data_IF_174664774237
#
_entry.id   IF_174664774237
#
_cell.length_a   1.000
_cell.length_b   1.000
_cell.length_c   1.000
_cell.angle_alpha   90.00
_cell.angle_beta   90.00
_cell.angle_gamma   90.00
#
_symmetry.space_group_name_H-M   'P 1'
#
loop_
_entity.id
_entity.type
_entity.pdbx_description
1 polymer ?
#
# COMPACT_ATOMS: atom_id res chain seq x y z
N UNK A 1 -23.47 -0.45 19.26
CA UNK A 1 -22.25 -0.11 20.06
C UNK A 1 -21.51 1.21 19.47
N UNK A 2 -21.95 2.83 20.13
CA UNK A 2 -20.56 3.51 19.40
C UNK A 2 -19.40 3.13 20.08
N UNK A 3 -17.89 3.67 18.87
CA UNK A 3 -17.01 3.14 19.42
C UNK A 3 -16.37 4.35 19.92
N UNK A 4 -15.25 4.36 20.68
CA UNK A 4 -15.38 6.03 21.46
C UNK A 4 -14.40 6.35 20.39
N UNK A 5 -14.42 7.95 19.92
CA UNK A 5 -13.59 8.68 19.24
C UNK A 5 -12.63 8.87 20.12
N UNK A 6 -11.47 8.60 19.92
CA UNK A 6 -10.28 8.84 20.38
C UNK A 6 -9.81 10.30 20.35
N UNK A 7 -10.63 11.28 21.27
CA UNK A 7 -10.11 12.44 21.70
C UNK A 7 -8.92 12.97 21.48
N UNK A 8 -8.57 12.78 20.38
CA UNK A 8 -7.14 13.77 19.89
C UNK A 8 -7.25 15.12 20.94
N UNK A 9 -5.66 14.94 21.57
CA UNK A 9 -5.49 16.35 22.49
C UNK A 9 -5.71 17.64 21.13
N UNK A 10 -5.67 18.75 21.88
CA UNK A 10 -6.18 20.03 20.82
C UNK A 10 -4.41 20.26 20.80
N UNK A 11 -3.41 20.08 21.18
CA UNK A 11 -2.05 19.97 20.93
C UNK A 11 -1.51 19.10 19.65
N UNK A 12 -2.19 17.96 19.30
CA UNK A 12 -2.19 16.68 18.37
C UNK A 12 -2.81 17.28 17.12
N UNK A 13 -3.83 17.67 17.58
CA UNK A 13 -4.98 18.50 16.82
C UNK A 13 -3.77 19.23 16.03
N UNK A 14 -4.00 20.34 16.33
CA UNK A 14 -2.83 21.36 15.84
C UNK A 14 -1.73 21.35 14.84
N UNK A 15 -1.24 20.50 15.39
CA UNK A 15 0.38 19.67 14.87
C UNK A 15 0.01 18.77 13.49
N UNK A 16 -1.47 18.16 13.86
CA UNK A 16 -1.65 17.50 12.42
C UNK A 16 -2.10 18.62 11.31
N UNK A 17 -3.38 19.28 11.42
CA UNK A 17 -3.63 20.50 10.93
C UNK A 17 -2.42 21.35 10.06
N UNK A 18 -1.43 21.90 11.25
CA UNK A 18 -0.49 22.30 10.90
C UNK A 18 0.43 21.60 9.84
N UNK A 19 0.18 20.26 9.95
CA UNK A 19 1.29 19.34 8.91
C UNK A 19 0.50 19.24 7.34
N UNK A 20 -0.74 18.98 7.42
CA UNK A 20 -1.53 18.79 5.99
C UNK A 20 -1.85 19.81 5.17
N UNK A 21 -1.45 21.41 6.25
CA UNK A 21 -1.81 22.78 5.69
C UNK A 21 -0.42 23.54 4.61
N UNK A 22 0.91 22.49 5.49
CA UNK A 22 2.26 22.86 5.20
C UNK A 22 2.61 21.83 3.70
N UNK A 23 1.98 20.40 4.06
CA UNK A 23 1.82 20.09 2.47
C UNK A 23 1.54 20.67 1.50
N UNK A 24 0.00 21.09 1.90
CA UNK A 24 -1.05 21.60 0.64
C UNK A 24 -0.09 23.04 0.06
N UNK A 25 0.58 23.35 1.02
CA UNK A 25 1.59 24.94 0.29
C UNK A 25 2.41 24.37 -0.37
N UNK A 26 3.00 23.15 -0.04
CA UNK A 26 4.16 22.59 -1.34
C UNK A 26 3.99 22.49 -2.66
N UNK A 27 2.42 21.70 -3.06
CA UNK A 27 1.58 21.46 -4.29
C UNK A 27 0.83 22.95 -5.29
N UNK A 28 1.54 22.82 -6.42
CA UNK A 28 0.97 23.75 -7.27
C UNK A 28 0.08 23.30 -8.38
N UNK A 29 -1.39 23.35 -7.65
CA UNK A 29 -2.14 22.76 -7.84
C UNK A 29 -3.34 23.64 -8.46
N UNK A 30 -4.39 23.36 -9.29
CA UNK A 30 -4.89 24.30 -9.24
C UNK A 30 -6.10 24.24 -8.69
N UNK A 31 -7.28 25.21 -8.16
CA UNK A 31 -8.03 25.61 -7.31
C UNK A 31 -8.95 24.14 -7.17
N UNK A 32 -9.26 23.57 -7.93
CA UNK A 32 -10.37 22.28 -7.69
C UNK A 32 -9.61 21.26 -7.63
N UNK A 33 -8.49 20.69 -7.61
CA UNK A 33 -7.75 19.78 -7.07
C UNK A 33 -7.10 19.75 -5.70
N UNK A 34 -7.01 21.51 -5.55
CA UNK A 34 -6.52 21.97 -4.13
C UNK A 34 -7.77 21.30 -3.12
N UNK A 35 -8.64 22.13 -3.85
CA UNK A 35 -10.23 21.93 -2.39
C UNK A 35 -10.76 20.31 -2.25
N UNK A 36 -10.53 19.56 -3.86
CA UNK A 36 -10.47 18.16 -3.30
C UNK A 36 -9.60 17.54 -2.57
N UNK A 37 -8.39 17.59 -2.26
CA UNK A 37 -6.94 17.70 -1.68
C UNK A 37 -7.42 18.00 -0.17
N UNK A 38 -8.06 19.31 -0.33
CA UNK A 38 -8.36 19.99 1.63
C UNK A 38 -9.11 19.07 2.14
N UNK A 39 -10.90 18.52 1.34
CA UNK A 39 -11.65 17.48 1.80
C UNK A 39 -10.66 16.64 2.29
N UNK A 40 -10.16 16.05 1.50
CA UNK A 40 -9.72 14.48 2.04
C UNK A 40 -8.56 14.44 2.40
N UNK A 41 -7.69 15.68 2.81
CA UNK A 41 -6.41 15.26 3.94
C UNK A 41 -7.00 16.56 4.88
N UNK A 42 -8.06 16.65 5.18
CA UNK A 42 -8.38 17.65 6.76
C UNK A 42 -7.73 16.59 7.75
N UNK A 43 -6.80 17.02 8.40
CA UNK A 43 -7.07 16.37 10.07
C UNK A 43 -5.79 15.50 9.43
N UNK A 44 -5.39 14.98 8.26
CA UNK A 44 -4.59 14.04 8.35
C UNK A 44 -3.27 14.44 8.55
N UNK A 45 -2.29 13.32 9.12
CA UNK A 45 -0.72 13.61 9.50
C UNK A 45 0.07 13.68 8.53
N UNK A 46 0.82 14.60 8.25
CA UNK A 46 1.82 14.74 7.31
C UNK A 46 3.20 15.19 7.86
N UNK A 47 4.51 14.73 6.88
CA UNK A 47 6.02 14.82 7.91
C UNK A 47 6.25 15.03 6.20
N UNK A 48 7.43 15.97 6.52
CA UNK A 48 8.22 16.11 5.59
C UNK A 48 9.98 15.24 6.30
N UNK A 49 9.78 13.82 5.20
CA UNK A 49 10.61 12.83 5.63
C UNK A 49 11.16 12.19 3.88
N UNK A 50 12.48 11.63 3.81
CA UNK A 50 12.92 10.73 3.16
C UNK A 50 11.75 9.83 2.77
N UNK A 51 12.67 8.62 1.60
CA UNK A 51 11.81 6.99 1.70
C UNK A 51 12.31 6.60 2.61
N UNK A 52 13.41 6.06 2.81
CA UNK A 52 13.86 5.67 3.93
C UNK A 52 13.80 5.82 5.18
N UNK A 53 13.31 7.29 5.93
CA UNK A 53 13.02 7.26 6.62
C UNK A 53 11.35 6.56 7.31
N UNK A 54 10.63 7.12 6.08
CA UNK A 54 9.59 6.65 6.71
C UNK A 54 9.66 4.89 6.62
N UNK A 55 9.73 4.37 6.02
CA UNK A 55 10.18 2.60 5.90
C UNK A 55 11.00 2.50 7.25
N UNK A 56 11.56 3.17 7.59
CA UNK A 56 12.58 2.92 9.19
C UNK A 56 11.51 3.02 10.03
N UNK A 57 10.00 3.91 10.22
CA UNK A 57 9.26 4.34 10.76
C UNK A 57 7.81 3.20 10.47
N UNK A 58 8.10 2.86 9.63
CA UNK A 58 7.06 1.64 9.24
C UNK A 58 7.25 0.33 9.84
N UNK A 59 8.77 0.41 9.54
CA UNK A 59 9.39 -0.70 10.38
C UNK A 59 8.81 -1.49 12.04
N UNK A 60 8.51 0.01 12.51
CA UNK A 60 8.45 -0.35 14.16
C UNK A 60 7.12 -0.03 13.67
N UNK A 61 6.11 0.25 13.57
CA UNK A 61 4.86 -0.04 13.35
C UNK A 61 4.03 -1.28 13.15
N UNK A 62 5.12 -2.41 12.11
CA UNK A 62 4.52 -3.49 12.11
C UNK A 62 4.72 -4.30 12.98
N UNK A 63 5.59 -4.41 14.14
CA UNK A 63 5.13 -5.11 15.81
C UNK A 63 4.61 -4.10 16.45
N UNK A 64 4.03 -3.25 16.33
CA UNK A 64 3.80 -2.25 17.60
C UNK A 64 1.88 -2.19 17.39
N UNK A 65 1.24 -1.86 16.01
CA UNK A 65 0.29 -2.34 15.79
C UNK A 65 -0.58 -3.40 15.60
N UNK A 66 -1.77 -3.81 15.45
CA UNK A 66 -2.33 -4.85 15.40
C UNK A 66 -3.34 -4.78 13.45
N UNK A 67 -3.52 -3.21 13.38
CA UNK A 67 -3.73 -3.17 12.35
C UNK A 67 -2.58 -2.65 10.94
N UNK A 68 -2.94 -2.57 9.93
CA UNK A 68 -2.18 -1.97 8.92
C UNK A 68 -2.36 -0.46 8.52
N UNK A 69 -1.49 0.22 8.87
CA UNK A 69 -0.98 1.67 8.57
C UNK A 69 -1.14 1.97 6.68
N UNK A 70 -1.58 3.08 6.40
CA UNK A 70 -1.77 3.39 5.33
C UNK A 70 -0.65 4.85 4.91
N UNK A 71 0.00 5.08 4.12
CA UNK A 71 0.84 5.92 3.51
C UNK A 71 0.77 6.00 2.27
N UNK A 72 0.92 7.51 1.80
CA UNK A 72 1.35 8.02 0.35
C UNK A 72 2.78 9.04 0.49
N UNK A 73 3.94 8.65 0.04
CA UNK A 73 4.84 9.60 -0.15
C UNK A 73 5.12 9.34 -1.12
N UNK A 74 6.01 10.66 -1.20
CA UNK A 74 5.38 12.01 -2.49
C UNK A 74 6.66 12.57 -2.86
N UNK A 75 7.05 12.46 -4.12
CA UNK A 75 8.32 13.32 -4.73
C UNK A 75 8.43 14.54 -5.46
N UNK A 76 8.01 15.66 -5.14
CA UNK A 76 8.74 16.47 -6.06
C UNK A 76 9.59 17.64 -6.03
N UNK A 77 10.65 17.93 -6.90
CA UNK A 77 12.00 17.89 -7.71
C UNK A 77 13.11 17.38 -5.66
N UNK A 78 13.88 17.67 -5.20
CA UNK A 78 14.74 17.20 -3.98
C UNK A 78 13.53 17.67 -2.94
N UNK A 79 12.36 18.01 -2.80
CA UNK A 79 11.78 17.80 -1.75
C UNK A 79 10.83 16.25 -1.65
N UNK A 80 10.74 16.20 -0.05
CA UNK A 80 9.55 14.61 -0.28
C UNK A 80 8.87 14.85 0.83
N UNK A 81 8.04 14.48 0.97
CA UNK A 81 6.72 13.96 1.87
C UNK A 81 6.02 12.62 1.65
N UNK A 82 5.12 12.37 3.01
CA UNK A 82 4.62 11.16 3.52
C UNK A 82 3.48 11.71 4.01
N UNK A 83 2.42 10.83 3.81
CA UNK A 83 1.03 11.48 4.14
C UNK A 83 0.44 10.40 4.38
N UNK A 84 -0.44 10.79 5.69
CA UNK A 84 -1.41 9.53 5.77
C UNK A 84 -2.54 9.21 5.25
N UNK A 85 -3.53 7.97 4.36
CA UNK A 85 -4.25 8.12 3.87
C UNK A 85 -5.28 7.09 3.90
N UNK A 86 -5.49 6.47 5.70
CA UNK A 86 -6.00 6.04 6.04
C UNK A 86 -7.84 6.39 6.06
N UNK A 87 -8.34 5.83 4.81
CA UNK A 87 -10.11 6.73 4.62
C UNK A 87 -10.57 6.21 6.24
N UNK A 88 -10.99 5.38 6.31
CA UNK A 88 -11.49 4.34 7.09
C UNK A 88 -11.33 2.76 7.98
N UNK A 89 -10.83 2.80 8.85
CA UNK A 89 -10.59 1.19 9.48
C UNK A 89 -11.53 0.63 10.25
N UNK A 90 -12.34 -0.28 9.63
CA UNK A 90 -13.38 -1.44 10.14
C UNK A 90 -12.42 -2.63 10.70
N UNK A 91 -12.96 -3.34 11.10
CA UNK A 91 -12.05 -4.39 11.44
C UNK A 91 -12.41 -5.68 10.07
N UNK A 92 -12.85 -5.39 9.39
CA UNK A 92 -13.51 -5.94 7.90
C UNK A 92 -13.36 -5.09 6.96
N UNK A 93 -12.56 -3.41 6.81
CA UNK A 93 -12.57 -2.91 5.33
C UNK A 93 -11.65 -1.95 6.03
N UNK A 94 -10.44 -1.64 5.58
CA UNK A 94 -9.66 -0.36 5.05
C UNK A 94 -9.45 0.03 3.50
N UNK A 95 -10.34 1.10 3.31
CA UNK A 95 -10.12 1.64 1.94
C UNK A 95 -9.19 2.59 2.14
N UNK A 96 -8.58 2.85 1.29
CA UNK A 96 -7.09 4.39 1.04
C UNK A 96 -8.33 5.41 0.28
N UNK A 97 -7.72 6.46 0.49
CA UNK A 97 -7.90 8.06 0.31
C UNK A 97 -7.67 7.60 -1.12
N UNK A 98 -8.56 8.12 -2.22
CA UNK A 98 -8.26 8.90 -3.73
C UNK A 98 -7.60 9.99 -3.82
N UNK A 99 -6.10 9.50 -4.16
CA UNK A 99 -4.69 11.16 -4.08
C UNK A 99 -4.78 11.29 -5.36
N UNK A 100 -5.47 10.87 -6.72
CA UNK A 100 -5.52 11.36 -7.93
C UNK A 100 -5.28 12.80 -8.16
N UNK A 101 -5.88 13.48 -7.74
CA UNK A 101 -5.52 15.15 -7.57
C UNK A 101 -4.49 15.42 -7.16
N UNK A 102 -3.61 14.23 -6.58
CA UNK A 102 -2.45 15.06 -6.90
C UNK A 102 -1.18 14.92 -8.23
N UNK A 103 -1.84 14.33 -9.19
CA UNK A 103 -0.89 14.67 -10.25
C UNK A 103 -1.28 15.05 -10.87
N UNK A 104 -2.34 16.49 -10.72
CA UNK A 104 -2.26 17.46 -11.34
C UNK A 104 -1.10 18.41 -11.29
N UNK A 105 -0.62 17.97 -10.21
CA UNK A 105 0.89 18.99 -9.92
C UNK A 105 2.02 17.74 -10.93
N UNK A 106 2.14 18.55 -11.93
CA UNK A 106 3.29 18.46 -12.92
C UNK A 106 4.47 18.10 -12.40
N UNK A 107 4.89 18.85 -11.61
CA UNK A 107 6.50 18.49 -10.97
C UNK A 107 6.58 17.48 -9.63
N UNK A 108 5.00 16.60 -9.75
CA UNK A 108 5.18 15.62 -8.57
C UNK A 108 6.09 14.66 -9.89
N UNK A 109 7.05 13.91 -9.36
CA UNK A 109 7.54 12.99 -10.10
C UNK A 109 7.52 11.39 -9.70
N UNK A 110 7.03 11.09 -8.10
CA UNK A 110 6.81 9.79 -7.96
C UNK A 110 5.94 10.12 -6.75
N UNK A 111 5.30 8.92 -6.78
CA UNK A 111 4.10 8.39 -5.42
C UNK A 111 4.42 7.00 -4.90
N UNK A 112 4.94 6.84 -3.68
CA UNK A 112 4.90 5.59 -3.47
C UNK A 112 3.85 5.28 -2.33
N UNK A 113 2.71 4.15 -2.81
CA UNK A 113 1.49 3.88 -1.89
C UNK A 113 2.21 2.84 -0.83
N UNK A 114 2.59 3.09 0.01
CA UNK A 114 2.70 2.52 1.58
C UNK A 114 1.84 2.06 2.29
N UNK A 115 2.21 0.20 2.81
CA UNK A 115 1.45 -0.23 3.95
C UNK A 115 2.04 -0.77 4.67
N UNK A 116 1.54 -1.40 5.87
CA UNK A 116 2.47 -2.13 6.83
C UNK A 116 1.37 -3.55 6.82
N UNK A 117 2.14 -4.78 6.86
CA UNK A 117 1.13 -6.07 6.98
C UNK A 117 2.09 -5.69 8.42
N UNK A 118 0.99 -6.13 9.63
CA UNK A 118 1.20 -6.25 10.98
C UNK A 118 1.96 -7.57 11.59
N UNK A 119 2.54 -8.00 12.07
CA UNK A 119 3.55 -9.02 12.60
C UNK A 119 2.16 -9.63 13.51
N UNK A 120 1.07 -9.18 13.93
CA UNK A 120 -0.30 -9.48 14.25
C UNK A 120 -0.75 -10.72 13.94
N UNK A 121 -0.70 -10.24 12.42
CA UNK A 121 -1.27 -11.31 11.17
C UNK A 121 -0.53 -12.51 11.27
N UNK A 122 0.73 -12.92 11.46
CA UNK A 122 1.27 -13.87 11.82
C UNK A 122 1.02 -15.10 12.35
N UNK A 123 0.12 -14.48 14.06
CA UNK A 123 -0.72 -15.14 14.81
C UNK A 123 -2.07 -15.72 14.42
N UNK A 124 -2.82 -15.06 13.60
CA UNK A 124 -4.52 -14.94 13.43
C UNK A 124 -4.28 -15.46 11.84
N UNK A 125 -3.57 -15.90 10.88
CA UNK A 125 -3.75 -16.18 9.81
C UNK A 125 -2.67 -17.48 9.35
N UNK A 126 -1.86 -17.53 10.15
CA UNK A 126 -0.38 -18.56 9.78
C UNK A 126 -0.48 -19.31 11.10
N UNK A 127 -0.22 -20.53 11.18
CA UNK A 127 -0.19 -21.66 12.21
C UNK A 127 2.00 -21.51 12.29
N UNK A 128 2.40 -20.77 12.41
CA UNK A 128 3.59 -19.57 13.06
C UNK A 128 4.05 -20.54 14.33
N UNK A 129 4.64 -21.39 14.46
CA UNK A 129 4.93 -21.48 16.42
C UNK A 129 5.07 -20.76 17.35
N UNK A 130 4.24 -20.72 18.14
CA UNK A 130 4.13 -19.77 19.46
C UNK A 130 5.45 -19.03 19.87
N UNK A 131 6.49 -19.73 19.85
CA UNK A 131 8.15 -19.40 20.86
C UNK A 131 8.65 -18.80 19.42
N UNK A 132 8.19 -19.08 18.51
CA UNK A 132 8.91 -18.21 17.12
C UNK A 132 7.92 -17.24 16.98
N UNK A 133 7.24 -16.74 17.24
CA UNK A 133 5.73 -15.33 17.46
C UNK A 133 6.42 -14.24 17.98
N UNK A 134 6.78 -15.31 19.63
CA UNK A 134 6.87 -14.52 20.42
C UNK A 134 8.66 -13.79 20.64
N UNK A 135 9.48 -14.37 19.80
CA UNK A 135 10.69 -14.26 19.55
C UNK A 135 10.81 -13.42 18.07
N UNK A 136 9.92 -12.70 17.71
CA UNK A 136 10.14 -12.20 16.50
C UNK A 136 9.21 -10.52 17.10
N UNK A 137 8.32 -10.47 17.99
CA UNK A 137 7.67 -9.40 18.75
C UNK A 137 8.93 -9.02 19.69
N UNK A 138 9.27 -9.87 20.74
CA UNK A 138 10.50 -9.49 21.60
C UNK A 138 11.67 -8.84 20.94
N UNK A 139 12.28 -9.30 19.59
CA UNK A 139 13.48 -8.78 18.95
C UNK A 139 13.01 -7.93 17.87
N UNK A 140 11.65 -7.37 17.60
CA UNK A 140 11.60 -6.86 16.04
C UNK A 140 11.99 -7.14 15.06
N UNK A 141 11.99 -8.49 14.63
CA UNK A 141 13.20 -9.27 14.06
C UNK A 141 12.37 -10.27 13.27
N UNK A 142 11.68 -10.75 11.76
CA UNK A 142 11.27 -11.60 11.56
C UNK A 142 11.38 -12.31 10.63
N UNK A 143 11.93 -13.77 9.60
CA UNK A 143 11.95 -14.07 8.78
C UNK A 143 10.84 -14.53 7.99
N UNK A 144 9.83 -14.64 8.38
CA UNK A 144 8.23 -15.11 7.58
C UNK A 144 7.60 -14.09 7.11
N UNK A 145 7.92 -14.09 5.50
CA UNK A 145 7.71 -13.55 4.36
C UNK A 145 6.17 -13.17 4.43
N UNK A 146 5.25 -12.40 4.54
CA UNK A 146 4.05 -11.93 4.25
C UNK A 146 4.05 -11.18 3.22
N UNK A 147 3.24 -12.31 1.71
CA UNK A 147 3.30 -11.51 0.58
C UNK A 147 2.44 -10.54 0.35
N UNK A 148 2.16 -9.49 -0.51
CA UNK A 148 0.71 -8.55 -0.93
C UNK A 148 0.22 -9.39 -1.46
N UNK A 149 -1.12 -8.92 -1.02
CA UNK A 149 -2.15 -9.46 -1.22
C UNK A 149 -2.92 -9.42 -2.51
N UNK A 150 -3.99 -9.95 -2.59
CA UNK A 150 -4.51 -10.22 -4.54
C UNK A 150 -5.29 -8.50 -4.39
N UNK A 151 -5.75 -8.38 -3.17
CA UNK A 151 -6.09 -6.89 -3.33
C UNK A 151 -5.13 -5.81 -3.30
N UNK A 152 -4.05 -5.91 -3.01
CA UNK A 152 -3.01 -5.12 -2.92
C UNK A 152 -2.49 -4.77 -4.61
N UNK A 153 -2.37 -6.29 -5.24
CA UNK A 153 -2.44 -6.10 -6.67
C UNK A 153 -3.16 -5.70 -7.74
N UNK A 154 -4.65 -5.64 -7.48
CA UNK A 154 -5.94 -5.01 -7.81
C UNK A 154 -5.97 -3.79 -7.55
N UNK A 155 -5.68 -3.17 -6.32
CA UNK A 155 -5.76 -2.29 -6.25
C UNK A 155 -4.43 -1.28 -6.61
N UNK A 156 -3.21 -1.68 -6.92
CA UNK A 156 -2.19 -1.28 -7.93
C UNK A 156 -2.74 -1.02 -9.36
N UNK A 157 -3.27 -2.32 -9.86
CA UNK A 157 -3.68 -2.28 -11.38
C UNK A 157 -4.57 -1.23 -11.47
N UNK A 158 -5.68 -1.13 -10.74
CA UNK A 158 -6.71 -0.26 -10.46
C UNK A 158 -6.11 1.19 -10.79
N UNK A 159 -5.45 1.49 -9.80
CA UNK A 159 -4.30 3.09 -9.95
C UNK A 159 -3.59 3.11 -10.88
N UNK A 160 -2.76 2.42 -11.63
CA UNK A 160 -2.09 2.63 -12.71
C UNK A 160 -2.84 2.88 -13.96
N UNK A 161 -4.39 1.89 -13.75
CA UNK A 161 -5.12 2.27 -15.20
C UNK A 161 -5.81 3.81 -14.69
N UNK A 162 -6.25 4.09 -13.68
CA UNK A 162 -6.62 5.53 -13.54
C UNK A 162 -5.53 6.60 -13.96
N UNK A 163 -4.22 6.23 -13.74
CA UNK A 163 -3.48 7.21 -13.88
C UNK A 163 -3.10 7.32 -15.84
N UNK A 164 -3.17 6.02 -16.61
CA UNK A 164 -3.53 6.36 -18.04
C UNK A 164 -4.61 6.67 -18.25
N UNK A 165 -5.92 6.32 -17.88
CA UNK A 165 -7.13 7.16 -18.66
C UNK A 165 -6.59 8.13 -18.24
N UNK A 166 -6.21 9.09 -17.35
CA UNK A 166 -6.54 10.41 -17.39
C UNK A 166 -4.74 11.29 -17.85
N UNK A 167 -4.26 10.32 -18.47
CA UNK A 167 -2.96 10.78 -18.99
C UNK A 167 -1.80 11.38 -17.81
N UNK A 168 -1.54 11.09 -16.89
CA UNK A 168 -0.93 11.49 -15.84
C UNK A 168 0.82 11.39 -16.02
N UNK A 169 1.24 12.38 -15.88
CA UNK A 169 3.02 12.01 -16.15
C UNK A 169 3.32 11.38 -14.37
N UNK A 170 4.08 10.75 -14.22
CA UNK A 170 4.41 10.08 -13.19
C UNK A 170 5.04 8.69 -13.20
N UNK A 171 5.76 8.51 -11.83
CA UNK A 171 6.08 7.07 -11.33
C UNK A 171 5.11 6.73 -10.26
N UNK A 172 4.73 5.78 -10.42
CA UNK A 172 3.90 5.02 -9.34
C UNK A 172 3.94 3.60 -8.50
N UNK A 173 4.29 3.55 -7.41
CA UNK A 173 4.84 2.28 -7.07
C UNK A 173 3.81 2.21 -5.76
N UNK A 174 3.72 0.74 -5.58
CA UNK A 174 3.08 0.57 -4.50
C UNK A 174 4.47 -0.40 -3.73
N UNK A 175 4.28 -0.48 -1.98
CA UNK A 175 5.42 -1.11 -1.23
C UNK A 175 4.47 -1.57 0.20
N UNK A 176 4.98 -2.43 0.59
CA UNK A 176 4.43 -3.14 1.83
C UNK A 176 5.59 -3.57 2.95
N UNK A 177 5.74 -2.66 3.71
CA UNK A 177 6.14 -3.01 4.72
C UNK A 177 5.76 -4.13 5.77
N UNK A 178 6.35 -5.04 6.21
CA UNK A 178 6.40 -6.65 6.97
C UNK A 178 7.28 -6.92 7.74
N UNK A 179 7.05 -7.70 8.46
CA UNK A 179 8.17 -8.24 9.96
C UNK A 179 9.44 -8.85 8.91
N UNK A 180 9.68 -9.45 7.87
CA UNK A 180 11.07 -9.64 7.18
C UNK A 180 12.01 -8.74 6.44
N UNK A 181 11.08 -7.76 5.89
CA UNK A 181 11.47 -6.78 5.18
C UNK A 181 10.20 -5.80 4.42
N UNK A 182 10.41 -5.34 3.30
CA UNK A 182 9.97 -4.52 1.86
C UNK A 182 9.80 -5.05 1.23
N UNK A 183 8.60 -5.24 0.34
CA UNK A 183 7.72 -5.51 -1.24
C UNK A 183 7.95 -4.13 -1.87
N UNK A 184 8.32 -4.39 -3.11
CA UNK A 184 7.79 -2.96 -4.12
C UNK A 184 7.64 -3.80 -5.32
N UNK A 185 5.94 -3.16 -5.65
CA UNK A 185 5.60 -3.69 -7.10
C UNK A 185 5.13 -3.01 -7.89
N UNK A 186 4.91 -3.45 -9.05
CA UNK A 186 4.82 -2.32 -9.69
C UNK A 186 3.75 -3.27 -11.08
N UNK A 187 3.19 -2.78 -11.53
CA UNK A 187 1.88 -3.18 -13.22
C UNK A 187 2.43 -2.65 -14.50
N UNK A 188 2.53 -3.76 -15.05
CA UNK A 188 2.57 -3.60 -16.89
C UNK A 188 1.02 -4.20 -17.31
N UNK A 189 -0.17 -2.51 -17.44
CA UNK A 189 -1.01 -2.46 -18.25
C UNK A 189 -1.17 -3.02 -19.35
N UNK A 190 0.23 -3.37 -19.89
CA UNK A 190 0.15 -3.65 -21.93
C UNK A 190 0.34 -5.32 -21.81
N UNK A 191 0.34 -6.04 -20.39
CA UNK A 191 0.61 -7.32 -20.38
C UNK A 191 -0.60 -7.88 -20.91
N UNK A 192 -0.59 -9.15 -21.71
CA UNK A 192 -1.16 -9.61 -22.05
C UNK A 192 -2.88 -10.14 -21.44
N UNK A 193 -2.31 -10.91 -20.13
CA UNK A 193 -3.35 -10.79 -19.43
C UNK A 193 -4.54 -9.88 -19.12
N UNK A 194 -3.66 -8.61 -18.66
CA UNK A 194 -4.62 -7.87 -18.27
C UNK A 194 -4.99 -6.65 -19.49
N UNK A 195 -4.83 -7.05 -20.96
CA UNK A 195 -5.22 -6.05 -22.13
C UNK A 195 -6.44 -7.56 -22.19
N UNK A 196 -6.78 -8.34 -21.62
CA UNK A 196 -8.02 -9.18 -22.33
C UNK A 196 -8.74 -8.92 -20.91
N UNK A 197 -9.05 -8.77 -19.96
CA UNK A 197 -9.41 -8.10 -18.90
C UNK A 197 -11.04 -7.69 -19.89
N UNK A 198 -11.83 -8.17 -19.19
CA UNK A 198 -13.19 -7.92 -20.42
C UNK A 198 -14.05 -6.51 -19.35
N UNK A 199 -14.67 -5.69 -19.78
CA UNK A 199 -15.29 -4.83 -19.14
C UNK A 199 -16.81 -5.77 -18.47
N UNK A 200 -17.30 -5.97 -17.55
CA UNK A 200 -18.52 -6.09 -16.80
C UNK A 200 -19.65 -5.48 -17.17
N UNK A 201 -20.30 -5.46 -18.21
CA UNK A 201 -21.78 -4.86 -18.06
C UNK A 201 -22.11 -3.29 -18.13
N UNK A 202 -23.54 -2.48 -18.20
CA UNK A 202 -23.46 -0.88 -18.15
C UNK A 202 -22.88 -0.11 -16.82
N UNK A 203 -22.62 -1.07 -15.67
CA UNK A 203 -22.76 -0.07 -14.22
C UNK A 203 -21.56 0.12 -13.73
N UNK A 204 -20.41 -0.15 -14.56
CA UNK A 204 -19.06 -0.14 -14.41
C UNK A 204 -18.59 1.32 -15.14
N UNK A 205 -17.84 2.83 -14.43
CA UNK A 205 -17.45 3.31 -15.02
C UNK A 205 -16.26 3.54 -15.78
N UNK A 206 -15.56 2.94 -15.04
CA UNK A 206 -13.74 3.16 -15.67
C UNK A 206 -13.39 1.41 -15.84
N UNK A 207 -11.94 1.61 -16.80
CA UNK A 207 -11.30 0.31 -16.54
C UNK A 207 -10.89 -0.30 -15.43
N UNK A 208 -10.37 1.49 -15.05
CA UNK A 208 -10.17 1.19 -13.52
C UNK A 208 -10.52 0.78 -12.33
N UNK A 209 -11.80 0.72 -12.12
CA UNK A 209 -12.99 0.45 -11.45
C UNK A 209 -13.04 -1.09 -11.75
N UNK A 210 -13.24 -1.62 -12.65
CA UNK A 210 -13.77 -3.20 -12.78
C UNK A 210 -12.44 -4.06 -12.39
N UNK A 211 -11.40 -3.66 -12.57
CA UNK A 211 -9.86 -4.06 -12.21
C UNK A 211 -9.94 -4.29 -10.62
N UNK A 212 -10.39 -3.21 -9.74
CA UNK A 212 -10.67 -3.56 -8.71
C UNK A 212 -11.72 -4.01 -8.17
N UNK A 213 -13.01 -4.09 -8.46
CA UNK A 213 -14.30 -4.77 -8.27
C UNK A 213 -14.33 -6.10 -8.83
N UNK A 214 -13.07 -6.76 -9.94
CA UNK A 214 -13.17 -7.70 -10.63
C UNK A 214 -13.33 -9.18 -9.10
N UNK A 215 -13.97 -9.69 -8.64
CA UNK A 215 -14.56 -10.95 -8.05
C UNK A 215 -13.79 -11.88 -7.79
N UNK A 216 -13.67 -12.24 -9.19
CA UNK A 216 -13.01 -13.34 -9.90
C UNK A 216 -11.51 -13.45 -10.08
N UNK A 217 -10.98 -12.57 -10.61
CA UNK A 217 -9.91 -12.10 -10.49
C UNK A 217 -8.87 -12.00 -8.79
N UNK A 218 -9.82 -11.37 -8.11
CA UNK A 218 -9.71 -11.45 -6.91
C UNK A 218 -9.56 -12.76 -6.40
N UNK A 219 -10.50 -14.07 -6.50
CA UNK A 219 -10.21 -15.32 -6.17
C UNK A 219 -9.37 -15.88 -6.53
N UNK A 220 -8.71 -16.46 -7.90
CA UNK A 220 -7.92 -16.74 -8.50
C UNK A 220 -6.49 -16.49 -7.88
N UNK A 221 -6.32 -15.26 -7.84
CA UNK A 221 -4.54 -14.32 -7.24
C UNK A 221 -4.82 -14.75 -5.69
N UNK A 222 -5.76 -14.08 -5.24
CA UNK A 222 -5.41 -15.06 -3.12
C UNK A 222 -5.30 -16.17 -3.58
N UNK A 223 -6.02 -17.15 -3.57
CA UNK A 223 -5.50 -18.99 -3.80
C UNK A 223 -3.94 -18.87 -4.47
N UNK A 224 -3.52 -18.78 -5.36
CA UNK A 224 -2.33 -18.51 -5.99
C UNK A 224 -0.80 -18.43 -4.77
N UNK A 225 -1.69 -16.71 -4.79
CA UNK A 225 -0.74 -15.98 -3.62
C UNK A 225 -0.65 -16.68 -2.13
N UNK A 226 -1.64 -17.05 -1.79
CA UNK A 226 -2.09 -18.16 -0.97
C UNK A 226 -1.14 -19.36 -0.65
N UNK A 227 -1.31 -20.05 -1.93
CA UNK A 227 -0.35 -21.46 -1.75
C UNK A 227 0.96 -21.14 -1.66
N UNK A 228 1.87 -20.03 -2.38
CA UNK A 228 2.79 -19.48 -2.53
C UNK A 228 3.20 -19.15 -0.85
N UNK A 229 2.74 -18.75 -0.12
CA UNK A 229 2.73 -17.71 1.11
C UNK A 229 3.11 -18.97 2.21
N UNK A 230 1.88 -19.99 2.19
CA UNK A 230 1.32 -21.15 2.84
C UNK A 230 2.93 -22.30 2.98
N UNK A 231 3.79 -21.98 1.57
CA UNK A 231 5.36 -23.10 1.50
C UNK A 231 6.04 -21.92 1.90
N UNK A 232 6.34 -20.82 1.89
CA UNK A 232 7.28 -19.94 2.45
C UNK A 232 7.38 -19.87 4.34
N UNK A 233 5.98 -20.07 4.56
CA UNK A 233 6.24 -19.76 5.97
C UNK A 233 6.31 -20.91 6.64
N UNK A 234 5.92 -22.14 5.54
CA UNK A 234 6.30 -23.87 6.23
C UNK A 234 7.74 -24.24 6.30
N UNK A 235 8.65 -23.05 5.21
CA UNK A 235 9.64 -23.28 5.00
C UNK A 235 10.47 -22.43 5.91
N UNK A 236 10.31 -21.95 6.73
CA UNK A 236 10.85 -20.75 7.67
C UNK A 236 11.01 -19.24 7.61
N UNK A 237 11.15 -19.16 6.45
CA UNK A 237 10.95 -17.64 5.60
C UNK A 237 11.16 -17.92 3.92
N UNK A 238 11.24 -16.13 3.49
CA UNK A 238 11.67 -16.53 2.01
C UNK A 238 12.86 -16.84 1.66
N UNK A 239 13.22 -17.69 1.11
CA UNK A 239 14.59 -18.16 0.33
C UNK A 239 14.78 -17.44 -0.92
N UNK A 240 15.85 -17.11 -1.45
CA UNK A 240 16.08 -16.72 -2.69
C UNK A 240 15.54 -16.97 -3.76
N UNK A 241 15.56 -18.55 -3.81
CA UNK A 241 14.33 -19.38 -4.92
C UNK A 241 13.44 -19.13 -5.30
N UNK A 242 12.39 -18.71 -3.91
CA UNK A 242 10.88 -18.74 -3.86
C UNK A 242 10.80 -17.26 -4.18
N UNK A 243 11.67 -16.46 -3.92
CA UNK A 243 11.40 -15.08 -4.61
C UNK A 243 11.89 -14.99 -6.08
N UNK A 244 12.38 -15.70 -6.59
CA UNK A 244 12.89 -15.99 -8.12
C UNK A 244 11.99 -16.22 -8.67
N UNK A 245 11.20 -17.32 -7.93
CA UNK A 245 10.06 -18.04 -8.37
C UNK A 245 8.94 -17.08 -8.78
N UNK A 246 8.72 -16.68 -7.28
CA UNK A 246 7.42 -15.29 -7.22
C UNK A 246 7.51 -14.09 -8.14
N UNK A 247 8.88 -13.97 -8.13
CA UNK A 247 9.05 -12.72 -9.45
C UNK A 247 8.97 -13.19 -10.86
N UNK A 248 9.20 -14.32 -11.20
CA UNK A 248 8.89 -15.22 -12.57
C UNK A 248 7.62 -15.40 -12.62
N UNK A 249 6.81 -16.16 -11.90
CA UNK A 249 5.22 -16.39 -11.92
C UNK A 249 4.56 -14.83 -12.30
N UNK A 250 5.20 -13.49 -11.14
CA UNK A 250 3.74 -12.39 -11.00
C UNK A 250 4.38 -12.14 -12.35
N UNK A 251 5.50 -11.54 -12.92
CA UNK A 251 5.81 -11.00 -14.46
C UNK A 251 5.04 -12.05 -15.06
N UNK A 252 4.74 -13.13 -15.57
CA UNK A 252 4.61 -14.23 -16.50
C UNK A 252 3.15 -14.56 -16.78
N UNK A 253 2.53 -14.41 -15.39
CA UNK A 253 1.30 -15.05 -15.55
C UNK A 253 0.42 -13.35 -15.28
N UNK A 254 0.90 -12.54 -15.00
CA UNK A 254 0.10 -11.41 -14.60
C UNK A 254 0.36 -9.68 -14.58
N UNK A 255 1.69 -10.09 -15.31
CA UNK A 255 2.18 -8.98 -15.63
C UNK A 255 2.52 -7.85 -14.25
N UNK A 256 3.01 -8.67 -13.09
CA UNK A 256 3.28 -7.90 -11.84
C UNK A 256 5.22 -8.06 -11.76
N UNK A 257 5.61 -6.36 -11.84
CA UNK A 257 7.12 -6.87 -11.30
C UNK A 257 6.80 -6.77 -9.93
N UNK A 258 7.76 -7.43 -9.24
CA UNK A 258 7.68 -7.84 -7.68
C UNK A 258 9.21 -7.83 -7.09
N UNK A 259 9.42 -7.06 -6.25
CA UNK A 259 10.13 -6.97 -5.39
C UNK A 259 10.95 -6.94 -4.30
N UNK A 260 11.60 -7.64 -3.48
CA UNK A 260 11.83 -7.93 -1.99
C UNK A 260 13.06 -7.48 -1.33
N UNK A 261 13.30 -6.65 -0.50
CA UNK A 261 14.63 -6.24 0.39
C UNK A 261 14.04 -6.59 1.56
N UNK A 262 15.53 -7.74 2.30
CA UNK A 262 14.86 -8.03 3.58
C UNK A 262 15.25 -6.71 4.51
N UNK A 263 14.84 -7.15 5.74
CA UNK A 263 15.59 -6.36 6.53
C UNK A 263 16.92 -6.82 7.06
N UNK A 264 18.20 -6.19 7.31
CA UNK A 264 19.64 -6.34 8.15
C UNK A 264 19.00 -6.47 9.82
#
# INVERSE_FOLDING_TARGET
MTYPEKNISRREFLKTAAGSAAFLSWLSLPDEARAKLEEILDSRESREERFEDVIARMRNVVYEKANEEYWAHIKKHEKEYSVNIRSHATASSSSRIDLFPLFEDHDVSRIDFLHTHPAALLRTQYAVPEDKLNEIFRRKKGSYALIPSADDFLTLWGDTAKMRERGTAGDLTHSVVEPSGVWSYDADLDHPFIRNLSYPGADIDSFSEMIRNDFRLRGVLHDELRHRETRIIASGGMAKRDLSELREWGKREYGIGISYQPFA
#
